data_IF_483064326707
#
_entry.id   IF_483064326707
#
_cell.length_a   1.000
_cell.length_b   1.000
_cell.length_c   1.000
_cell.angle_alpha   90.00
_cell.angle_beta   90.00
_cell.angle_gamma   90.00
#
_symmetry.space_group_name_H-M   'P 1'
#
loop_
_entity.id
_entity.type
_entity.pdbx_description
1 polymer ?
#
# COMPACT_ATOMS: atom_id res chain seq x y z
N UNK A 1 -6.20 3.05 20.71
CA UNK A 1 -6.54 3.23 19.21
C UNK A 1 -6.77 2.50 18.26
N UNK A 2 -7.17 2.94 16.99
CA UNK A 2 -7.51 1.96 15.87
C UNK A 2 -6.79 1.00 15.34
N UNK A 3 -7.08 -0.31 15.38
CA UNK A 3 -6.29 -1.53 14.88
C UNK A 3 -5.63 -0.85 13.21
N UNK A 4 -4.36 -1.21 12.67
CA UNK A 4 -4.61 -1.04 11.50
C UNK A 4 -4.91 -2.29 10.54
N UNK A 5 -5.34 -2.02 9.57
CA UNK A 5 -5.70 -3.07 8.51
C UNK A 5 -4.36 -3.18 6.92
N UNK A 6 -4.43 -4.37 6.48
CA UNK A 6 -3.69 -4.79 5.31
C UNK A 6 -4.01 -2.91 4.17
N UNK A 7 -3.18 -2.81 3.89
CA UNK A 7 -3.36 -1.41 3.21
C UNK A 7 -3.26 0.01 3.71
N UNK A 8 -3.65 -0.32 4.86
CA UNK A 8 -3.92 1.00 5.54
C UNK A 8 -2.51 1.83 5.63
N UNK A 9 -2.33 3.49 5.47
CA UNK A 9 -1.64 4.13 5.41
C UNK A 9 -1.44 4.48 7.11
N UNK A 10 -0.30 4.31 7.26
CA UNK A 10 0.24 4.76 8.34
C UNK A 10 1.45 6.07 8.35
N UNK A 11 2.05 6.41 9.85
CA UNK A 11 2.86 7.46 10.03
C UNK A 11 4.18 7.16 10.77
N UNK A 12 5.26 6.56 10.87
CA UNK A 12 5.61 6.03 12.22
C UNK A 12 5.66 7.40 13.31
N UNK A 13 5.83 6.84 14.34
CA UNK A 13 5.77 8.11 15.78
C UNK A 13 6.89 8.17 16.34
N UNK A 14 8.09 7.42 15.59
CA UNK A 14 9.19 7.48 16.35
C UNK A 14 10.10 6.53 14.91
N UNK A 15 11.60 6.30 15.07
CA UNK A 15 12.56 5.99 13.93
C UNK A 15 12.31 4.49 14.03
N UNK A 16 12.50 3.59 12.90
CA UNK A 16 12.07 2.43 12.96
C UNK A 16 13.23 1.59 12.11
N UNK A 17 14.49 0.90 12.51
CA UNK A 17 15.84 0.49 11.71
C UNK A 17 16.02 2.29 11.15
N UNK A 18 16.50 2.13 9.97
CA UNK A 18 16.39 3.29 9.22
C UNK A 18 15.91 4.42 8.42
N UNK A 19 14.43 4.36 9.17
CA UNK A 19 13.10 4.95 8.75
C UNK A 19 13.29 5.62 9.85
N UNK A 20 13.33 7.38 9.42
CA UNK A 20 12.91 8.10 10.37
C UNK A 20 11.95 8.15 10.96
N UNK A 21 11.50 8.92 11.61
CA UNK A 21 10.08 9.59 12.65
C UNK A 21 9.08 10.62 11.47
N UNK A 22 8.24 10.24 11.54
CA UNK A 22 7.11 10.96 10.71
C UNK A 22 7.28 10.39 8.91
N UNK A 23 8.08 9.39 9.19
CA UNK A 23 8.08 8.49 7.67
C UNK A 23 6.91 7.91 7.43
N UNK A 24 5.96 7.39 6.19
CA UNK A 24 4.91 7.32 6.20
C UNK A 24 5.05 6.15 5.09
N UNK A 25 4.16 4.78 5.34
CA UNK A 25 3.96 3.74 4.57
C UNK A 25 2.90 3.39 4.38
N UNK A 26 2.61 2.26 4.01
CA UNK A 26 1.39 1.51 3.93
C UNK A 26 2.08 0.04 4.79
N UNK A 27 0.48 -0.38 5.23
CA UNK A 27 0.75 -1.82 5.91
C UNK A 27 0.81 -2.50 4.80
N UNK A 28 1.57 -3.87 4.65
CA UNK A 28 1.47 -4.81 3.79
C UNK A 28 1.62 -6.46 4.36
N UNK A 29 1.82 -6.48 5.58
CA UNK A 29 1.43 -7.52 6.44
C UNK A 29 1.45 -7.36 7.91
N UNK A 30 0.35 -8.50 8.68
CA UNK A 30 0.15 -8.04 9.83
C UNK A 30 0.00 -9.74 10.33
N UNK A 31 0.86 -9.64 11.57
CA UNK A 31 1.70 -10.87 12.28
C UNK A 31 0.27 -10.74 13.56
N UNK A 32 -0.07 -11.48 14.34
CA UNK A 32 -1.05 -11.69 15.63
C UNK A 32 -0.23 -12.58 16.74
N UNK A 33 0.25 -13.83 16.24
CA UNK A 33 1.17 -14.50 17.11
C UNK A 33 2.89 -14.25 17.16
N UNK A 34 3.71 -14.50 18.23
CA UNK A 34 3.22 -14.34 19.55
C UNK A 34 2.61 -12.65 20.30
N UNK A 35 2.80 -12.23 19.26
CA UNK A 35 2.51 -10.52 19.65
C UNK A 35 2.25 -10.13 17.94
N UNK A 36 1.04 -8.96 18.52
CA UNK A 36 0.30 -8.28 17.34
C UNK A 36 1.92 -7.26 16.61
N UNK A 37 2.40 -7.23 15.36
CA UNK A 37 2.89 -6.76 14.90
C UNK A 37 3.22 -6.57 13.43
N UNK A 38 3.50 -5.31 13.09
CA UNK A 38 3.51 -4.80 11.38
C UNK A 38 4.49 -4.67 10.46
N UNK A 39 4.35 -5.09 9.05
CA UNK A 39 5.17 -4.92 8.41
C UNK A 39 4.40 -3.89 7.37
N UNK A 40 5.50 -2.33 6.62
CA UNK A 40 4.98 -1.25 6.73
C UNK A 40 6.19 -1.40 5.45
N UNK A 41 5.29 -1.19 4.34
CA UNK A 41 6.08 -0.81 3.12
C UNK A 41 6.44 0.91 3.61
N UNK A 42 7.79 1.35 3.34
CA UNK A 42 7.74 2.65 3.43
C UNK A 42 7.87 3.40 2.06
N UNK A 43 7.21 4.34 1.95
CA UNK A 43 7.10 5.40 0.71
C UNK A 43 7.57 6.67 0.52
N UNK A 44 7.99 6.88 -0.46
CA UNK A 44 8.56 8.46 -0.44
C UNK A 44 6.72 9.33 -0.79
N UNK A 45 6.65 10.49 -0.80
CA UNK A 45 5.74 11.30 -1.07
C UNK A 45 5.17 11.46 -2.67
N UNK A 46 5.93 10.65 -3.71
CA UNK A 46 5.67 10.49 -4.84
C UNK A 46 5.13 8.41 -4.99
N UNK A 47 5.14 8.57 -4.05
CA UNK A 47 4.51 6.83 -3.85
C UNK A 47 5.36 5.93 -4.69
N UNK A 48 6.95 5.84 -4.54
CA UNK A 48 7.61 4.82 -4.52
C UNK A 48 8.09 4.17 -3.13
N UNK A 49 8.11 2.88 -3.23
CA UNK A 49 8.39 2.16 -2.03
C UNK A 49 10.49 2.73 -1.97
N UNK A 50 10.65 2.89 -1.12
CA UNK A 50 12.54 3.01 -0.88
C UNK A 50 12.69 1.88 1.02
N UNK A 51 11.60 1.33 1.20
CA UNK A 51 12.05 0.13 2.16
C UNK A 51 10.92 -0.40 2.53
N UNK A 52 11.41 -1.73 3.90
CA UNK A 52 10.07 -2.30 4.76
C UNK A 52 10.60 -1.93 5.96
N UNK A 53 9.87 -1.54 6.73
CA UNK A 53 10.32 -1.39 8.27
C UNK A 53 9.53 -2.62 9.27
N UNK A 54 9.87 -3.64 8.94
CA UNK A 54 9.68 -4.62 10.00
C UNK A 54 9.15 -5.00 11.53
N UNK A 55 8.14 -5.91 11.51
CA UNK A 55 7.72 -5.98 12.91
C UNK A 55 7.50 -4.64 13.65
N UNK A 56 6.97 -3.73 13.55
CA UNK A 56 6.16 -2.95 13.76
C UNK A 56 5.04 -3.12 14.57
N UNK A 57 5.26 -2.43 15.99
CA UNK A 57 4.21 -2.42 16.93
C UNK A 57 3.19 -1.34 16.35
N UNK A 58 1.89 -1.56 17.15
CA UNK A 58 0.61 -0.64 17.24
C UNK A 58 0.99 0.49 17.57
N UNK A 59 2.09 0.92 18.38
CA UNK A 59 2.31 2.53 19.56
C UNK A 59 3.01 2.73 19.01
N UNK A 60 4.04 2.21 17.72
CA UNK A 60 5.37 2.89 17.00
C UNK A 60 4.82 3.96 15.98
N UNK A 61 3.45 3.72 15.48
CA UNK A 61 2.40 4.27 14.10
C UNK A 61 1.69 4.99 14.75
N UNK A 62 1.16 5.92 13.87
CA UNK A 62 -0.36 6.41 14.17
C UNK A 62 -1.00 6.04 12.36
N UNK A 63 -2.13 5.52 12.09
CA UNK A 63 -3.22 5.25 11.34
C UNK A 63 -3.49 6.72 10.88
N UNK A 64 -3.21 7.04 9.60
CA UNK A 64 -3.72 8.05 8.72
C UNK A 64 -4.66 7.56 7.43
N UNK A 65 -6.17 7.52 8.13
CA UNK A 65 -7.48 7.26 7.16
C UNK A 65 -6.58 8.40 5.89
N UNK A 66 -6.79 8.24 4.98
CA UNK A 66 -6.97 8.76 4.14
C UNK A 66 -8.61 9.43 3.46
N UNK A 67 -8.63 10.77 4.55
CA UNK A 67 -9.68 11.35 4.69
C UNK A 67 -10.35 11.27 2.84
N UNK A 68 -9.84 10.97 1.71
CA UNK A 68 -10.01 11.22 0.42
C UNK A 68 -9.99 9.89 -0.89
N UNK A 69 -10.43 8.33 -0.46
CA UNK A 69 -11.30 7.81 -1.30
C UNK A 69 -12.19 7.61 -0.51
N UNK A 70 -13.50 8.16 -1.30
CA UNK A 70 -14.76 8.25 -0.34
C UNK A 70 -15.29 6.80 -0.31
N UNK A 71 -15.70 6.36 0.50
CA UNK A 71 -16.45 5.58 0.36
C UNK A 71 -17.23 4.78 0.03
N UNK A 72 -17.22 4.47 -1.65
CA UNK A 72 -18.03 4.08 -2.81
C UNK A 72 -17.05 3.71 -3.85
N UNK A 73 -15.42 4.40 -3.70
CA UNK A 73 -14.56 5.16 -4.77
C UNK A 73 -14.47 3.50 -5.24
N UNK A 74 -14.90 2.44 -6.34
CA UNK A 74 -14.50 1.16 -7.09
C UNK A 74 -13.40 1.91 -8.49
N UNK A 75 -12.74 0.77 -8.43
CA UNK A 75 -12.05 0.44 -9.78
C UNK A 75 -12.93 0.22 -10.86
N UNK A 76 -12.99 1.49 -11.51
CA UNK A 76 -13.91 1.74 -13.23
C UNK A 76 -13.47 0.76 -14.03
N UNK A 77 -12.20 1.19 -14.56
CA UNK A 77 -11.37 0.42 -15.38
C UNK A 77 -9.83 0.75 -15.09
N UNK A 78 -8.98 -0.19 -16.18
CA UNK A 78 -7.30 -0.27 -15.98
C UNK A 78 -7.63 -0.37 -17.51
N UNK A 79 -6.51 0.73 -18.17
CA UNK A 79 -6.17 0.63 -19.43
C UNK A 79 -4.63 0.65 -19.28
N UNK A 80 -3.87 -0.38 -19.84
CA UNK A 80 -2.58 -0.69 -19.67
C UNK A 80 -2.34 0.15 -21.48
N UNK A 81 -1.43 0.80 -21.66
CA UNK A 81 -0.80 1.24 -22.73
C UNK A 81 -0.47 -0.23 -23.22
N UNK A 82 -0.24 0.24 -24.87
CA UNK A 82 0.25 -1.27 -25.76
C UNK A 82 1.67 -1.32 -25.17
N UNK A 83 2.48 -0.35 -24.80
CA UNK A 83 4.15 -1.34 -25.11
C UNK A 83 4.39 -1.57 -23.24
N UNK A 84 3.29 -1.50 -22.21
CA UNK A 84 3.26 -1.69 -20.90
C UNK A 84 4.09 -0.96 -20.42
N UNK A 85 4.45 0.62 -20.68
CA UNK A 85 5.00 1.31 -19.38
C UNK A 85 4.32 1.78 -18.85
N UNK A 86 2.98 2.09 -18.71
CA UNK A 86 2.05 2.55 -17.79
C UNK A 86 0.58 2.00 -17.82
N UNK A 87 -0.15 2.14 -16.83
CA UNK A 87 -1.22 1.70 -16.85
C UNK A 87 -2.11 3.10 -16.72
N UNK A 88 -2.95 3.29 -16.66
CA UNK A 88 -4.20 4.14 -16.94
C UNK A 88 -5.43 3.37 -15.86
N UNK A 89 -5.65 3.95 -14.25
CA UNK A 89 -6.42 3.56 -13.48
C UNK A 89 -7.57 4.18 -13.39
N UNK A 90 -8.78 4.47 -13.85
CA UNK A 90 -9.95 4.99 -13.73
C UNK A 90 -11.02 4.57 -12.51
N UNK A 91 -11.47 5.19 -11.17
CA UNK A 91 -11.64 5.14 -10.14
C UNK A 91 -13.46 5.88 -10.55
N UNK A 92 -14.20 4.96 -9.81
CA UNK A 92 -15.82 5.71 -9.90
C UNK A 92 -15.76 7.25 -9.11
N UNK A 93 -15.14 7.61 -8.89
CA UNK A 93 -15.80 8.99 -8.60
C UNK A 93 -14.35 10.13 -9.37
N UNK A 94 -14.42 9.60 -11.09
CA UNK A 94 -13.62 10.12 -12.44
C UNK A 94 -12.17 10.31 -12.23
N UNK A 95 -11.79 10.83 -10.97
CA UNK A 95 -10.34 10.23 -10.56
C UNK A 95 -9.64 9.15 -11.78
N UNK A 96 -8.77 9.54 -12.17
CA UNK A 96 -7.52 8.65 -13.15
C UNK A 96 -6.37 8.74 -12.37
N UNK A 97 -5.92 7.40 -12.25
CA UNK A 97 -4.24 7.24 -10.88
C UNK A 97 -3.59 6.80 -12.33
N UNK A 98 -2.31 7.53 -12.76
CA UNK A 98 -1.36 6.11 -13.91
C UNK A 98 -0.17 5.90 -13.14
N UNK A 99 -0.32 4.65 -13.34
CA UNK A 99 0.79 3.59 -12.98
C UNK A 99 1.92 3.27 -13.41
N UNK A 100 3.04 3.75 -12.93
CA UNK A 100 4.32 3.57 -14.35
C UNK A 100 4.95 2.38 -14.03
N UNK A 101 4.54 1.99 -12.54
CA UNK A 101 5.53 0.36 -12.78
C UNK A 101 4.28 -0.87 -11.91
N UNK A 102 4.30 -1.61 -13.54
CA UNK A 102 2.99 -2.50 -13.60
C UNK A 102 4.15 -3.33 -13.05
N UNK A 103 3.73 -4.40 -12.03
CA UNK A 103 4.21 -6.13 -11.43
C UNK A 103 3.43 -6.65 -12.23
N UNK A 104 3.62 -7.88 -13.11
CA UNK A 104 2.94 -8.84 -13.97
C UNK A 104 3.44 -9.81 -13.06
N UNK A 105 2.01 -10.26 -12.07
CA UNK A 105 2.56 -11.64 -11.56
C UNK A 105 1.75 -12.46 -12.54
N UNK A 106 2.72 -13.61 -13.58
CA UNK A 106 2.01 -14.31 -14.14
C UNK A 106 1.56 -15.62 -13.11
N UNK A 107 0.32 -15.98 -13.38
CA UNK A 107 -0.23 -16.89 -12.40
C UNK A 107 -0.63 -17.48 -13.76
N UNK A 108 0.10 -18.74 -13.37
CA UNK A 108 0.32 -20.25 -14.60
C UNK A 108 -1.40 -20.59 -14.11
N UNK A 109 -2.22 -20.49 -14.49
CA UNK A 109 -3.24 -21.43 -15.00
C UNK A 109 -3.09 -22.55 -15.94
N UNK A 110 -3.06 -23.12 -14.74
CA UNK A 110 -3.14 -24.84 -15.74
C UNK A 110 -4.08 -25.18 -15.54
N UNK A 111 -4.60 -24.85 -16.97
CA UNK A 111 -6.15 -25.97 -17.16
C UNK A 111 -5.99 -27.52 -17.04
N UNK A 112 -6.32 -27.90 -16.38
CA UNK A 112 -6.79 -29.34 -16.02
C UNK A 112 -7.92 -29.58 -17.11
N UNK A 113 -7.33 -30.52 -18.11
CA UNK A 113 -7.90 -30.80 -19.09
C UNK A 113 -9.48 -32.23 -18.72
#
# INVERSE_FOLDING_TARGET
MPKAKKYDRVVLLESVGDFPKDAWGAVVEIYTTPYEAYDIEIMTDDGRTIGLADAVRPGQFDVKKLDSIPSGVHFQSVKIEKDGSYAIIGVSNGVQITVTKLFFQKEKFEQKK
#
